data_IF_870030541525
#
_entry.id   IF_870030541525
#
_cell.length_a   1.000
_cell.length_b   1.000
_cell.length_c   1.000
_cell.angle_alpha   90.00
_cell.angle_beta   90.00
_cell.angle_gamma   90.00
#
_symmetry.space_group_name_H-M   'P 1'
#
loop_
_entity.id
_entity.type
_entity.pdbx_description
1 polymer ?
#
# COMPACT_ATOMS: atom_id res chain seq x y z
N UNK A 1 -0.91 8.69 12.34
CA UNK A 1 -1.51 10.06 11.53
C UNK A 1 -0.88 10.98 12.23
N UNK A 2 0.04 10.97 13.63
CA UNK A 2 -0.10 12.33 14.13
C UNK A 2 1.17 13.20 13.43
N UNK A 3 1.80 12.48 12.55
CA UNK A 3 2.96 13.69 12.00
C UNK A 3 2.25 13.92 10.79
N UNK A 4 0.65 13.64 10.39
CA UNK A 4 0.17 14.46 9.80
C UNK A 4 0.17 13.98 8.08
N UNK A 5 0.44 12.83 7.98
CA UNK A 5 0.67 11.82 6.62
C UNK A 5 -0.68 11.09 6.40
N UNK A 6 -0.92 10.82 5.25
CA UNK A 6 -1.99 10.41 4.87
C UNK A 6 -1.66 8.98 4.03
N UNK A 7 -2.00 7.53 4.89
CA UNK A 7 -2.39 6.56 4.71
C UNK A 7 -3.07 5.67 4.24
N UNK A 8 -2.86 5.11 3.03
CA UNK A 8 -3.64 4.16 2.22
C UNK A 8 -3.80 2.50 1.83
N UNK A 9 -4.02 1.75 2.77
CA UNK A 9 -3.93 0.63 2.78
C UNK A 9 -4.59 -0.96 1.94
N UNK A 10 -3.73 -1.55 1.67
CA UNK A 10 -4.42 -2.78 0.87
C UNK A 10 -4.10 -4.07 1.64
N UNK A 11 -4.87 -5.24 1.83
CA UNK A 11 -4.46 -6.30 2.51
C UNK A 11 -5.33 -7.44 1.68
N UNK A 12 -5.14 -8.70 1.21
CA UNK A 12 -5.82 -9.52 0.26
C UNK A 12 -7.13 -10.37 1.31
N UNK A 13 -6.67 -10.22 2.64
CA UNK A 13 -7.18 -11.28 4.00
C UNK A 13 -7.67 -10.36 4.77
N UNK A 14 -7.06 -9.22 5.56
CA UNK A 14 -6.75 -8.92 6.38
C UNK A 14 -7.63 -7.77 6.58
N UNK A 15 -8.54 -6.38 5.74
CA UNK A 15 -9.21 -5.20 6.23
C UNK A 15 -9.82 -5.03 6.95
N UNK A 16 -10.77 -6.08 6.99
CA UNK A 16 -12.19 -6.00 7.74
C UNK A 16 -11.54 -6.08 9.23
N UNK A 17 -10.60 -6.58 9.25
CA UNK A 17 -9.73 -6.24 10.65
C UNK A 17 -8.95 -5.43 11.04
N UNK A 18 -8.61 -5.07 10.06
CA UNK A 18 -7.38 -3.39 10.30
C UNK A 18 -8.48 -2.52 10.71
N UNK A 19 -9.47 -2.37 9.73
CA UNK A 19 -10.38 -1.05 9.67
C UNK A 19 -11.10 -0.87 10.99
N UNK A 20 -11.42 -1.99 12.01
CA UNK A 20 -11.55 -1.86 13.11
C UNK A 20 -10.83 -1.36 13.93
N UNK A 21 -9.49 -1.45 13.85
CA UNK A 21 -8.36 -1.13 14.92
C UNK A 21 -7.64 0.37 14.34
N UNK A 22 -7.56 0.65 12.60
CA UNK A 22 -7.49 1.86 12.35
C UNK A 22 -8.61 2.13 11.36
N UNK A 23 -9.98 2.76 11.77
CA UNK A 23 -10.66 2.98 10.86
C UNK A 23 -10.48 4.40 10.10
N UNK A 24 -9.62 5.39 10.28
CA UNK A 24 -8.87 6.86 9.42
C UNK A 24 -8.01 6.82 8.41
N UNK A 25 -7.38 5.07 8.19
CA UNK A 25 -7.20 5.18 6.96
C UNK A 25 -8.32 4.51 6.17
N UNK A 26 -7.74 5.15 5.30
CA UNK A 26 -8.40 4.52 3.45
C UNK A 26 -8.02 3.25 2.82
N UNK A 27 -9.12 2.52 2.97
CA UNK A 27 -8.46 1.11 2.37
C UNK A 27 -9.48 0.94 0.93
N UNK A 28 -7.92 0.27 0.16
CA UNK A 28 -8.66 0.08 -1.33
C UNK A 28 -8.69 -1.34 -1.46
N UNK A 29 -9.05 -1.62 -2.93
CA UNK A 29 -9.73 -3.05 -3.66
C UNK A 29 -8.29 -3.65 -4.05
N UNK A 30 -7.50 -2.85 -4.22
CA UNK A 30 -6.13 -3.20 -4.78
C UNK A 30 -4.75 -2.62 -4.53
N UNK A 31 -3.69 -3.61 -4.58
CA UNK A 31 -2.26 -2.52 -4.47
C UNK A 31 -1.90 -1.65 -5.22
N UNK A 32 -3.13 -1.19 -6.63
CA UNK A 32 -1.95 -0.15 -7.65
C UNK A 32 -2.92 0.87 -6.92
N UNK A 33 -4.48 1.00 -6.78
CA UNK A 33 -5.25 1.53 -5.67
C UNK A 33 -4.28 2.29 -4.67
N UNK A 34 -4.03 1.51 -3.79
CA UNK A 34 -3.39 1.74 -2.74
C UNK A 34 -1.96 2.88 -2.98
N UNK A 35 -1.53 2.66 -3.95
CA UNK A 35 -0.41 3.22 -4.34
C UNK A 35 -0.62 4.69 -5.04
N UNK A 36 -1.58 4.58 -5.53
CA UNK A 36 -1.86 5.62 -6.51
C UNK A 36 -1.93 7.39 -5.84
N UNK A 37 -1.17 8.23 -6.80
CA UNK A 37 -0.66 9.49 -6.28
C UNK A 37 0.10 9.18 -4.51
N UNK A 38 0.56 8.06 -4.43
CA UNK A 38 1.51 7.89 -3.14
C UNK A 38 2.50 8.60 -3.20
N UNK A 39 3.38 8.96 -2.09
CA UNK A 39 4.73 9.85 -2.49
C UNK A 39 6.05 8.21 -1.66
N UNK A 40 5.03 7.50 -1.43
CA UNK A 40 5.99 5.90 -0.94
C UNK A 40 5.12 4.95 -1.17
N UNK A 41 6.10 3.56 -1.73
CA UNK A 41 4.87 2.71 -1.51
C UNK A 41 5.92 1.70 0.04
N UNK A 42 5.08 1.36 0.78
CA UNK A 42 5.53 0.13 1.74
C UNK A 42 5.16 -0.95 1.71
N UNK A 43 6.03 -2.13 1.47
CA UNK A 43 5.40 -3.45 1.57
C UNK A 43 5.27 -3.97 2.95
N UNK A 44 4.69 -4.53 3.70
CA UNK A 44 4.55 -5.10 5.59
C UNK A 44 4.08 -6.63 5.22
N UNK A 45 3.85 -7.09 3.68
CA UNK A 45 3.18 -8.72 3.96
C UNK A 45 3.45 -9.26 2.68
N UNK A 46 4.23 -10.47 3.16
CA UNK A 46 4.57 -11.25 2.08
C UNK A 46 3.67 -11.82 0.44
N UNK A 47 2.19 -11.36 0.88
CA UNK A 47 1.72 -12.09 -0.60
C UNK A 47 2.10 -11.93 -1.91
N UNK A 48 1.51 -13.40 -2.24
CA UNK A 48 2.09 -13.47 -3.97
C UNK A 48 1.48 -12.45 -4.83
N UNK A 49 0.23 -11.83 -4.48
CA UNK A 49 -0.10 -10.39 -5.66
C UNK A 49 1.03 -9.67 -5.57
N UNK A 50 1.81 -9.31 -4.36
CA UNK A 50 3.10 -8.07 -4.56
C UNK A 50 4.29 -9.03 -5.69
N UNK A 51 4.48 -9.75 -5.09
CA UNK A 51 5.33 -10.51 -6.69
C UNK A 51 5.22 -10.11 -7.68
N UNK A 52 3.61 -10.23 -8.06
CA UNK A 52 3.47 -9.85 -9.21
C UNK A 52 3.03 -8.87 -9.86
N UNK A 53 3.47 -7.44 -8.94
CA UNK A 53 3.31 -6.17 -9.20
C UNK A 53 4.53 -5.79 -10.77
N UNK A 54 3.92 -5.36 -11.56
CA UNK A 54 4.29 -4.53 -12.51
C UNK A 54 4.72 -3.26 -11.47
N UNK A 55 6.06 -3.09 -11.52
CA UNK A 55 6.31 -1.99 -10.72
C UNK A 55 6.87 -0.69 -11.77
N UNK A 56 6.96 -0.64 -13.17
CA UNK A 56 6.92 0.34 -13.81
C UNK A 56 5.45 0.81 -13.71
N UNK A 57 3.97 0.24 -13.83
CA UNK A 57 3.22 0.74 -14.00
C UNK A 57 2.82 1.60 -12.70
N UNK A 58 3.46 0.54 -11.39
CA UNK A 58 3.11 0.93 -10.15
C UNK A 58 3.88 2.49 -10.17
N UNK A 59 5.51 2.61 -11.10
CA UNK A 59 5.98 4.28 -10.75
C UNK A 59 5.10 5.06 -11.67
N UNK A 60 4.50 4.76 -12.56
CA UNK A 60 3.61 5.99 -13.42
C UNK A 60 2.21 6.32 -13.05
N UNK A 61 1.88 5.72 -11.42
CA UNK A 61 0.70 6.25 -10.72
C UNK A 61 0.74 6.75 -9.31
N UNK A 62 1.98 6.58 -9.13
CA UNK A 62 2.65 7.02 -7.77
C UNK A 62 2.83 8.69 -8.29
N UNK A 63 3.02 9.78 -7.24
CA UNK A 63 3.96 10.79 -7.10
C UNK A 63 5.35 11.13 -6.94
N UNK A 64 5.68 9.97 -5.48
CA UNK A 64 7.28 9.34 -5.69
C UNK A 64 7.40 8.62 -6.43
N UNK A 65 8.66 7.84 -6.21
CA UNK A 65 9.17 6.54 -6.84
C UNK A 65 9.98 6.11 -5.54
N UNK A 66 9.70 6.13 -4.36
CA UNK A 66 10.00 5.18 -3.31
C UNK A 66 9.38 4.20 -2.55
N UNK A 67 10.17 2.95 -3.04
CA UNK A 67 9.60 1.90 -2.08
C UNK A 67 10.32 1.34 -1.47
N UNK A 68 9.48 1.40 -0.37
CA UNK A 68 10.18 0.41 1.56
C UNK A 68 9.65 -0.97 1.29
N UNK A 69 10.61 -1.95 1.04
CA UNK A 69 10.64 -3.71 1.21
C UNK A 69 11.20 -4.50 2.04
N UNK A 70 10.48 -4.24 3.26
CA UNK A 70 11.20 -4.87 4.51
C UNK A 70 11.44 -6.45 4.75
N UNK A 71 10.08 -7.02 3.51
CA UNK A 71 9.76 -8.29 3.23
C UNK A 71 10.60 -9.28 2.25
N UNK A 72 11.53 -8.21 1.15
CA UNK A 72 12.49 -8.66 0.08
C UNK A 72 11.63 -9.38 -0.44
N UNK A 73 10.67 -9.00 -1.01
CA UNK A 73 9.58 -9.37 -2.03
C UNK A 73 10.02 -10.08 -3.50
#
# INVERSE_FOLDING_TARGET
LSEGGRVTGYDPASMDNFKKHFPDIEYTKNPYEACRNADIAIFMTEWNEFRELDLMALRKIMRGDALLDPRNI
#
